data_IF_473116672704
#
_entry.id   IF_473116672704
#
_cell.length_a   1.000
_cell.length_b   1.000
_cell.length_c   1.000
_cell.angle_alpha   90.00
_cell.angle_beta   90.00
_cell.angle_gamma   90.00
#
_symmetry.space_group_name_H-M   'P 1'
#
loop_
_entity.id
_entity.type
_entity.pdbx_description
1 polymer ?
#
# COMPACT_ATOMS: atom_id res chain seq x y z
N UNK A 1 -4.99 8.67 -16.48
CA UNK A 1 -5.40 7.46 -16.40
C UNK A 1 -5.64 6.69 -14.98
N UNK A 2 -6.60 6.26 -14.77
CA UNK A 2 -6.81 5.52 -13.45
C UNK A 2 -7.30 3.88 -13.49
N UNK A 3 -6.75 2.91 -12.68
CA UNK A 3 -6.34 1.53 -12.95
C UNK A 3 -7.35 1.11 -11.72
N UNK A 4 -8.32 0.31 -11.86
CA UNK A 4 -9.39 -0.05 -10.83
C UNK A 4 -9.00 -1.42 -10.48
N UNK A 5 -8.90 -1.99 -9.19
CA UNK A 5 -8.28 -3.75 -9.10
C UNK A 5 -9.17 -4.07 -8.46
N UNK A 6 -9.20 -5.22 -7.72
CA UNK A 6 -10.16 -5.69 -6.85
C UNK A 6 -9.30 -6.81 -6.05
N UNK A 7 -8.55 -6.51 -5.02
CA UNK A 7 -7.82 -7.68 -4.38
C UNK A 7 -8.18 -8.15 -2.73
N UNK A 8 -7.76 -9.20 -2.35
CA UNK A 8 -8.21 -9.97 -1.03
C UNK A 8 -7.32 -9.41 -0.37
N UNK A 9 -7.78 -8.83 1.30
CA UNK A 9 -6.92 -8.24 2.24
C UNK A 9 -5.52 -8.75 1.95
N UNK A 10 -5.10 -10.37 2.18
CA UNK A 10 -3.46 -10.86 2.26
C UNK A 10 -3.07 -10.40 1.09
N UNK A 11 -3.78 -9.96 -0.26
CA UNK A 11 -2.96 -10.02 -1.38
C UNK A 11 -2.30 -8.24 -1.45
N UNK A 12 -3.21 -7.69 -0.60
CA UNK A 12 -2.56 -6.05 -0.83
C UNK A 12 -1.41 -5.80 0.55
N UNK A 13 -1.72 -6.45 1.45
CA UNK A 13 -0.60 -6.92 2.10
C UNK A 13 0.50 -7.43 1.99
N UNK A 14 0.43 -8.10 1.19
CA UNK A 14 1.66 -8.97 0.51
C UNK A 14 2.45 -7.81 -0.50
N UNK A 15 1.48 -7.28 -1.40
CA UNK A 15 2.11 -5.90 -2.48
C UNK A 15 2.44 -4.81 -1.66
N UNK A 16 1.77 -4.52 -0.75
CA UNK A 16 2.55 -3.43 -0.09
C UNK A 16 3.77 -3.71 0.62
N UNK A 17 4.06 -4.95 0.89
CA UNK A 17 5.27 -5.40 1.91
C UNK A 17 6.12 -5.07 0.93
N UNK A 18 5.73 -6.11 -0.51
CA UNK A 18 7.18 -6.04 -1.43
C UNK A 18 7.51 -4.85 -2.25
N UNK A 19 6.23 -3.54 -2.27
CA UNK A 19 6.60 -2.13 -2.52
C UNK A 19 7.72 -1.44 -1.51
N UNK A 20 7.42 -1.48 -0.49
CA UNK A 20 8.71 -1.19 0.62
C UNK A 20 9.70 -1.58 0.94
N UNK A 21 10.03 -2.77 0.21
CA UNK A 21 11.02 -3.78 0.31
C UNK A 21 11.95 -3.01 -0.94
N UNK A 22 11.27 -3.06 -2.00
CA UNK A 22 11.40 -2.78 -3.48
C UNK A 22 12.34 -0.88 -3.35
N UNK A 23 11.65 -0.17 -2.36
CA UNK A 23 12.15 1.20 -2.10
C UNK A 23 13.01 1.68 -0.95
N UNK A 24 13.46 0.47 -0.03
CA UNK A 24 13.97 0.54 1.20
C UNK A 24 15.12 1.10 0.82
N UNK A 25 16.22 0.87 -0.23
CA UNK A 25 17.48 0.93 -0.71
C UNK A 25 17.58 2.60 -1.45
N UNK A 26 16.13 3.44 -1.41
CA UNK A 26 16.28 4.43 -1.84
C UNK A 26 16.72 5.48 -1.55
N UNK A 27 17.01 6.46 -1.40
CA UNK A 27 16.99 7.81 -0.95
C UNK A 27 16.07 8.58 -0.68
N UNK A 28 15.72 9.22 0.71
CA UNK A 28 14.77 9.59 1.47
C UNK A 28 14.25 11.20 0.90
N UNK A 29 15.77 12.13 0.49
CA UNK A 29 16.13 13.45 0.31
C UNK A 29 15.65 13.38 -1.09
N UNK A 30 16.25 12.54 -2.31
CA UNK A 30 15.96 12.71 -3.49
C UNK A 30 15.99 11.53 -4.43
N UNK A 31 14.52 10.91 -3.80
CA UNK A 31 14.33 9.61 -4.64
C UNK A 31 13.89 9.62 -6.26
N UNK A 32 14.14 8.56 -6.58
CA UNK A 32 13.65 8.59 -8.03
C UNK A 32 12.00 9.08 -8.36
N UNK A 33 11.81 9.31 -9.45
CA UNK A 33 10.48 9.54 -9.77
C UNK A 33 9.52 8.17 -9.70
N UNK A 34 10.16 6.83 -9.81
CA UNK A 34 9.48 5.85 -9.66
C UNK A 34 8.93 5.29 -8.16
N UNK A 35 10.36 5.63 -7.49
CA UNK A 35 10.38 5.38 -6.00
C UNK A 35 8.96 6.62 -5.41
N UNK A 36 8.88 7.95 -5.94
CA UNK A 36 7.40 8.52 -5.30
C UNK A 36 6.50 7.71 -5.60
N UNK A 37 6.39 7.40 -6.96
CA UNK A 37 4.80 6.74 -7.59
C UNK A 37 4.76 5.60 -7.29
N UNK A 38 6.08 4.76 -6.44
CA UNK A 38 5.04 3.56 -5.21
C UNK A 38 5.28 3.71 -4.09
N UNK A 39 5.56 4.93 -3.73
CA UNK A 39 5.39 5.33 -2.23
C UNK A 39 3.95 5.65 -2.07
N UNK A 40 3.28 6.48 -3.07
CA UNK A 40 2.11 6.91 -3.07
C UNK A 40 1.40 5.99 -2.87
N UNK A 41 1.85 4.59 -4.19
CA UNK A 41 0.86 3.43 -3.89
C UNK A 41 0.39 2.96 -2.71
N UNK A 42 1.73 3.03 -2.08
CA UNK A 42 1.71 2.42 -0.69
C UNK A 42 0.95 2.96 0.25
N UNK A 43 0.60 4.33 0.45
CA UNK A 43 -0.26 4.93 1.18
C UNK A 43 -1.92 4.85 0.86
N UNK A 44 -2.01 4.35 -0.64
CA UNK A 44 -3.39 4.01 -1.10
C UNK A 44 -3.39 2.40 -0.73
N UNK A 45 -2.44 1.75 -0.63
CA UNK A 45 -2.53 0.47 -0.41
C UNK A 45 -3.21 0.71 1.38
N UNK A 46 -2.34 1.07 1.82
CA UNK A 46 -2.62 1.42 3.59
C UNK A 46 -3.98 1.69 3.52
N UNK A 47 -4.31 3.20 3.50
CA UNK A 47 -5.60 3.43 3.57
C UNK A 47 -6.91 2.42 3.51
N UNK A 48 -6.80 1.58 2.48
CA UNK A 48 -7.33 0.38 2.35
C UNK A 48 -7.38 -0.37 3.01
N UNK A 49 -5.98 -1.01 3.15
CA UNK A 49 -5.89 -2.15 4.06
C UNK A 49 -6.43 -1.59 5.70
N UNK A 50 -6.34 -0.76 6.12
CA UNK A 50 -6.78 -0.13 7.04
C UNK A 50 -8.65 -0.43 7.62
N UNK A 51 -9.21 0.66 6.13
CA UNK A 51 -10.45 0.43 5.98
C UNK A 51 -10.95 -1.12 6.64
N UNK A 52 -10.13 -1.64 5.91
CA UNK A 52 -11.05 -3.03 6.39
C UNK A 52 -10.61 -3.68 7.48
N UNK A 53 -9.59 -3.34 7.61
CA UNK A 53 -9.57 -4.14 8.85
C UNK A 53 -10.54 -3.40 9.85
N UNK A 54 -11.05 -1.96 10.00
CA UNK A 54 -11.91 -1.41 11.04
C UNK A 54 -12.98 -2.00 10.84
N UNK A 55 -13.63 -2.50 9.27
CA UNK A 55 -14.69 -3.10 8.86
C UNK A 55 -15.03 -3.85 9.87
N UNK A 56 -13.78 -5.15 9.85
CA UNK A 56 -13.73 -5.83 10.47
C UNK A 56 -13.87 -6.23 12.14
N UNK A 57 -13.20 -5.37 12.57
CA UNK A 57 -13.20 -5.10 13.81
C UNK A 57 -14.50 -4.59 14.84
N UNK A 58 -15.22 -3.62 13.79
CA UNK A 58 -16.51 -3.43 13.94
C UNK A 58 -17.31 -4.66 14.61
N UNK A 59 -17.28 -5.55 13.64
CA UNK A 59 -17.96 -6.59 13.20
C UNK A 59 -17.69 -7.44 14.83
N UNK A 60 -16.61 -7.69 15.23
CA UNK A 60 -16.32 -8.49 16.44
C UNK A 60 -16.90 -7.71 17.63
N UNK A 61 -17.28 -6.80 17.71
CA UNK A 61 -17.26 -5.87 18.85
C UNK A 61 -18.99 -6.12 18.94
#
# INVERSE_FOLDING_TARGET
MSVTITLELRQAAAIRDALYRSTAQDSYEFPSQRTIEIREAIVILDEEINSQVSETSKEDS
#
